data_IF_982181277414
#
_entry.id   IF_982181277414
#
_cell.length_a   1.000
_cell.length_b   1.000
_cell.length_c   1.000
_cell.angle_alpha   90.00
_cell.angle_beta   90.00
_cell.angle_gamma   90.00
#
_symmetry.space_group_name_H-M   'P 1'
#
loop_
_entity.id
_entity.type
_entity.pdbx_description
1 polymer ?
#
# COMPACT_ATOMS: atom_id res chain seq x y z
N UNK A 1 5.71 -11.70 3.95
CA UNK A 1 6.78 -10.81 4.26
C UNK A 1 5.30 -9.17 4.65
N UNK A 2 5.10 -8.32 5.46
CA UNK A 2 4.51 -7.14 5.65
C UNK A 2 3.88 -6.61 4.16
N UNK A 3 4.78 -6.28 3.21
CA UNK A 3 4.20 -5.58 1.73
C UNK A 3 3.34 -6.72 1.05
N UNK A 4 3.74 -8.16 1.00
CA UNK A 4 2.46 -8.83 0.56
C UNK A 4 1.49 -8.61 1.11
N UNK A 5 1.10 -8.79 2.53
CA UNK A 5 0.11 -8.80 3.51
C UNK A 5 -1.20 -7.53 2.92
N UNK A 6 -0.22 -6.61 2.63
CA UNK A 6 -0.62 -4.72 2.31
C UNK A 6 -1.19 -4.60 0.81
N UNK A 7 -0.84 -5.18 -0.39
CA UNK A 7 -0.79 -5.08 -1.48
C UNK A 7 -1.58 -6.01 -2.16
N UNK A 8 -1.89 -7.31 -1.54
CA UNK A 8 -2.63 -8.13 -2.68
C UNK A 8 -3.97 -8.13 -3.00
N UNK A 9 -4.03 -7.97 -3.89
CA UNK A 9 -5.79 -7.37 -4.26
C UNK A 9 -5.98 -6.27 -4.25
N UNK A 10 -5.21 -5.14 -4.38
CA UNK A 10 -4.90 -3.81 -4.39
C UNK A 10 -5.30 -3.24 -2.75
N UNK A 11 -4.99 -3.93 -2.17
CA UNK A 11 -5.77 -4.03 -0.57
C UNK A 11 -6.93 -3.86 0.42
N UNK A 12 -7.68 -4.53 -0.46
CA UNK A 12 -9.27 -5.40 -0.46
C UNK A 12 -9.57 -6.47 -0.09
N UNK A 13 -8.71 -6.95 1.11
CA UNK A 13 -8.90 -7.85 1.53
C UNK A 13 -9.24 -7.73 3.41
N UNK A 14 -10.07 -8.30 3.38
CA UNK A 14 -10.93 -7.85 5.29
C UNK A 14 -9.62 -8.31 6.24
N UNK A 15 -8.83 -9.47 6.00
CA UNK A 15 -7.45 -9.55 6.75
C UNK A 15 -6.29 -8.53 6.20
N UNK A 16 -6.31 -7.62 5.48
CA UNK A 16 -5.22 -7.27 5.11
C UNK A 16 -4.65 -6.07 6.14
N UNK A 17 -2.89 -6.30 5.91
CA UNK A 17 -1.65 -6.19 7.66
C UNK A 17 -1.72 -4.46 7.14
N UNK A 18 -3.09 -3.71 7.65
CA UNK A 18 -3.04 -2.17 7.13
C UNK A 18 -2.35 -1.48 8.18
N UNK A 19 -1.93 -1.86 9.19
CA UNK A 19 -0.76 -1.53 10.38
C UNK A 19 0.15 -2.40 10.68
N UNK A 20 1.56 -2.13 9.87
CA UNK A 20 2.81 -2.57 10.65
C UNK A 20 3.21 -2.05 11.70
N UNK A 21 3.09 -2.81 12.83
CA UNK A 21 4.00 -2.29 13.81
C UNK A 21 6.05 -2.80 13.71
N UNK A 22 6.37 -2.21 13.85
CA UNK A 22 8.21 -1.82 13.89
C UNK A 22 8.78 -1.58 15.15
N UNK A 23 9.55 -2.57 15.82
CA UNK A 23 11.03 -1.91 16.41
C UNK A 23 11.29 -1.08 16.43
N UNK A 24 11.06 0.08 17.09
CA UNK A 24 11.76 1.81 17.08
C UNK A 24 12.91 1.50 16.45
N UNK A 25 13.63 0.70 16.97
CA UNK A 25 15.82 1.24 16.25
C UNK A 25 15.62 0.43 14.52
N UNK A 26 14.65 -0.32 14.41
CA UNK A 26 14.94 -0.73 12.49
C UNK A 26 13.33 0.18 11.75
N UNK A 27 12.65 0.91 12.58
CA UNK A 27 11.76 1.82 11.69
C UNK A 27 12.10 2.52 10.58
N UNK A 28 13.56 3.06 10.07
CA UNK A 28 14.04 3.83 8.98
C UNK A 28 14.45 2.96 7.97
N UNK A 29 15.07 1.59 8.43
CA UNK A 29 15.79 0.39 8.04
C UNK A 29 14.37 -0.45 7.49
N UNK A 30 13.44 -0.48 7.92
CA UNK A 30 12.34 -1.27 7.53
C UNK A 30 11.63 -0.78 6.56
N UNK A 31 11.32 0.48 6.84
CA UNK A 31 10.77 1.70 5.78
C UNK A 31 11.10 1.74 4.49
N UNK A 32 12.59 2.12 4.10
CA UNK A 32 13.60 1.82 3.19
C UNK A 32 13.27 0.36 2.59
N UNK A 33 13.74 -0.26 3.09
CA UNK A 33 13.37 -1.74 2.67
C UNK A 33 11.73 -1.79 1.78
N UNK A 34 10.74 -1.50 2.40
CA UNK A 34 9.54 -1.22 2.09
C UNK A 34 9.09 -0.37 0.71
N UNK A 35 9.79 0.40 1.05
CA UNK A 35 10.19 2.01 -0.56
C UNK A 35 10.61 1.06 -1.41
N UNK A 36 11.59 0.19 -1.40
CA UNK A 36 12.04 -0.53 -2.26
C UNK A 36 11.32 -1.67 -2.93
N UNK A 37 10.47 -2.24 -1.81
CA UNK A 37 9.61 -3.17 -2.53
C UNK A 37 8.53 -2.53 -3.03
N UNK A 38 7.85 -1.75 -3.36
CA UNK A 38 7.22 -1.12 -3.28
C UNK A 38 7.36 -0.15 -4.68
N UNK A 39 8.88 -0.09 -5.20
CA UNK A 39 8.73 0.24 -6.79
C UNK A 39 9.19 -0.84 -7.60
N UNK A 40 9.23 -1.78 -7.28
CA UNK A 40 9.46 -3.22 -7.83
C UNK A 40 7.70 -3.32 -8.25
N UNK A 41 6.67 -2.89 -7.37
CA UNK A 41 5.10 -3.22 -8.07
C UNK A 41 4.73 -2.92 -9.33
N UNK A 42 4.17 -3.27 -10.23
CA UNK A 42 3.51 -2.54 -11.49
C UNK A 42 2.15 -2.50 -11.91
N UNK A 43 1.33 -1.68 -11.67
CA UNK A 43 0.01 -1.39 -11.77
C UNK A 43 -0.47 -1.58 -13.00
N UNK A 44 -1.30 -1.88 -13.20
CA UNK A 44 -2.13 -2.30 -14.39
C UNK A 44 -3.34 -3.04 -14.40
N UNK A 45 -3.85 -3.59 -15.46
CA UNK A 45 -5.19 -4.07 -15.99
C UNK A 45 -4.68 -6.12 -15.38
N UNK A 46 -5.94 -5.89 -15.27
CA UNK A 46 -6.20 -7.86 -14.51
C UNK A 46 -5.97 -8.79 -15.04
N UNK A 47 -5.67 -8.67 -16.67
CA UNK A 47 -5.24 -9.32 -17.61
C UNK A 47 -4.19 -9.70 -17.91
N UNK A 48 -3.30 -8.47 -17.92
CA UNK A 48 -2.10 -8.47 -17.54
C UNK A 48 -1.16 -9.35 -16.67
N UNK A 49 -0.25 -10.25 -17.23
CA UNK A 49 0.39 -11.22 -16.53
C UNK A 49 1.93 -10.37 -15.92
N UNK A 50 2.30 -9.14 -16.36
CA UNK A 50 3.17 -8.88 -16.33
C UNK A 50 2.60 -7.20 -14.57
N UNK A 51 1.24 -7.50 -14.42
CA UNK A 51 1.12 -6.70 -13.87
C UNK A 51 1.08 -7.29 -12.35
N UNK A 52 1.58 -6.71 -11.01
CA UNK A 52 1.78 -6.78 -9.78
C UNK A 52 0.55 -6.48 -9.20
N UNK A 53 -0.41 -5.53 -9.38
CA UNK A 53 -1.38 -5.07 -8.93
C UNK A 53 -2.58 -4.76 -9.73
N UNK A 54 -3.82 -4.46 -9.86
CA UNK A 54 -4.76 -4.51 -10.50
C UNK A 54 -5.69 -2.98 -9.75
N UNK A 55 -6.74 -2.66 -10.53
CA UNK A 55 -7.05 -1.28 -10.12
C UNK A 55 -8.11 -1.79 -8.37
N UNK A 56 -8.73 -1.05 -8.27
CA UNK A 56 -9.52 -0.85 -6.95
C UNK A 56 -11.23 -0.74 -7.62
N UNK A 57 -12.06 -1.52 -6.44
CA UNK A 57 -13.08 -1.56 -7.14
C UNK A 57 -13.91 -0.51 -8.14
N UNK A 58 -14.02 0.07 -7.73
CA UNK A 58 -14.78 1.76 -7.89
C UNK A 58 -14.21 3.22 -7.44
N UNK A 59 -14.98 4.02 -7.85
CA UNK A 59 -14.62 5.48 -8.04
C UNK A 59 -14.87 5.85 -6.83
N UNK A 60 -15.72 5.65 -6.10
CA UNK A 60 -15.95 5.23 -4.13
C UNK A 60 -14.82 4.71 -3.52
N UNK A 61 -14.20 3.92 -3.71
CA UNK A 61 -13.22 3.41 -3.30
C UNK A 61 -12.05 4.31 -3.23
N UNK A 62 -11.75 4.80 -4.68
CA UNK A 62 -10.77 5.62 -5.07
C UNK A 62 -10.58 6.81 -4.08
N UNK A 63 -11.94 7.27 -4.02
CA UNK A 63 -11.98 8.74 -3.64
C UNK A 63 -11.95 8.64 -1.96
N UNK A 64 -12.29 7.35 -1.19
CA UNK A 64 -11.77 7.23 -0.08
C UNK A 64 -10.48 6.92 0.37
N UNK A 65 -10.05 6.11 -0.62
CA UNK A 65 -8.09 6.24 0.12
C UNK A 65 -7.85 7.48 -0.28
N UNK A 66 -8.13 8.38 -0.99
CA UNK A 66 -7.32 9.57 -1.51
C UNK A 66 -7.58 10.37 0.03
N UNK A 67 -8.84 10.46 0.24
CA UNK A 67 -9.27 11.45 1.67
C UNK A 67 -8.02 10.73 2.74
N UNK A 68 -7.66 9.36 2.90
CA UNK A 68 -7.36 9.27 3.91
C UNK A 68 -5.48 9.35 3.68
N UNK A 69 -5.11 9.35 2.45
CA UNK A 69 -3.72 9.65 2.26
C UNK A 69 -3.43 11.69 2.35
N UNK A 70 -5.04 11.98 2.61
CA UNK A 70 -4.92 13.90 2.76
C UNK A 70 -5.42 13.76 4.42
N UNK A 71 -5.78 13.32 4.91
CA UNK A 71 -5.51 13.64 6.35
C UNK A 71 -4.18 12.96 6.93
N UNK A 72 -3.46 11.72 6.74
CA UNK A 72 -2.29 11.63 6.49
C UNK A 72 -0.90 12.93 6.54
N UNK A 73 -1.00 13.46 5.31
CA UNK A 73 -0.58 14.49 5.36
C UNK A 73 -0.72 15.55 5.94
N UNK A 74 -2.02 15.83 6.25
CA UNK A 74 -2.07 16.87 7.28
C UNK A 74 -2.08 16.60 8.87
N UNK A 75 -1.94 15.52 9.12
CA UNK A 75 -1.50 14.81 10.72
C UNK A 75 0.23 15.24 10.57
N UNK A 76 0.77 14.40 10.01
CA UNK A 76 2.56 14.57 9.44
C UNK A 76 3.01 15.24 8.25
N UNK A 77 3.02 16.45 8.72
CA UNK A 77 3.62 16.98 7.67
C UNK A 77 4.95 16.85 7.23
N UNK A 78 5.42 16.94 6.06
CA UNK A 78 6.62 16.19 5.46
C UNK A 78 8.02 16.94 6.47
#
# INVERSE_FOLDING_TARGET
>A
GAAMGVFANSGQICFAGTRVLVQRSLVDEFSEQLMDFMDTLKVGRSLDTQSNMGPVISQRQLDSILSYIKIGQEEDPP
#
